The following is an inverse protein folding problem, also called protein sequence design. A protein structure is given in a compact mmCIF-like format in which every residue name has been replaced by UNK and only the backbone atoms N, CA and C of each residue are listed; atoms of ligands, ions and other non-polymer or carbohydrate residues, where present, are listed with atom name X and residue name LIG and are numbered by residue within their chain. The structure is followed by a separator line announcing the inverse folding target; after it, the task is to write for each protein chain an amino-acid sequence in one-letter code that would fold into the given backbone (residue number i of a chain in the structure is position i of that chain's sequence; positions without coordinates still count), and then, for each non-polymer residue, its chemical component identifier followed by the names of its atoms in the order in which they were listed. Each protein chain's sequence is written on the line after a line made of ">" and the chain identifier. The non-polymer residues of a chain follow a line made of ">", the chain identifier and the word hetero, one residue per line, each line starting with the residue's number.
data_IF_928246933540
#
_entry.id   IF_928246933540
#
_cell.length_a   1.000
_cell.length_b   1.000
_cell.length_c   1.000
_cell.angle_alpha   90.00
_cell.angle_beta   90.00
_cell.angle_gamma   90.00
#
_symmetry.space_group_name_H-M   'P 1'
#
loop_
_entity.id
_entity.type
_entity.pdbx_description
1 polymer ?
#
# COMPACT_ATOMS: atom_id res chain seq x y z
N UNK A 1 13.22 -0.19 -16.85
CA UNK A 1 12.73 0.31 -17.91
C UNK A 1 11.61 0.77 -17.20
N UNK A 2 11.06 1.93 -17.39
CA UNK A 2 10.15 2.75 -17.12
C UNK A 2 9.07 1.97 -18.16
N UNK A 3 7.79 1.45 -18.34
CA UNK A 3 6.80 1.19 -19.44
C UNK A 3 5.77 2.53 -19.28
N UNK A 4 6.51 3.09 -20.07
CA UNK A 4 5.84 4.34 -20.33
C UNK A 4 3.98 3.94 -20.87
N UNK A 5 3.50 4.76 -19.68
CA UNK A 5 1.71 4.44 -19.81
C UNK A 5 1.50 5.19 -21.35
N UNK A 6 2.13 5.40 -22.17
CA UNK A 6 1.47 6.47 -23.44
C UNK A 6 1.64 5.10 -24.76
N UNK A 7 0.79 4.20 -24.37
CA UNK A 7 0.19 3.65 -25.72
C UNK A 7 0.02 4.34 -26.90
N UNK A 8 0.74 4.41 -28.03
CA UNK A 8 0.11 4.90 -28.94
C UNK A 8 -1.08 5.41 -29.56
N UNK A 9 -1.60 6.15 -29.54
CA UNK A 9 -2.60 7.10 -29.55
C UNK A 9 -3.14 6.46 -31.01
N UNK A 10 -4.35 5.43 -31.32
CA UNK A 10 -4.66 4.96 -32.59
C UNK A 10 -4.65 5.86 -33.72
N UNK A 11 -4.58 5.34 -35.18
CA UNK A 11 -4.37 6.57 -35.64
C UNK A 11 -5.98 6.71 -36.15
N UNK A 12 -6.38 7.98 -35.75
CA UNK A 12 -7.94 8.44 -36.16
C UNK A 12 -7.88 8.79 -37.81
N UNK A 13 -7.15 8.03 -38.49
CA UNK A 13 -7.37 8.51 -40.00
C UNK A 13 -8.64 8.35 -40.83
N UNK A 14 -9.48 7.34 -40.22
CA UNK A 14 -10.53 6.46 -40.58
C UNK A 14 -11.91 6.68 -40.68
N UNK A 15 -12.14 7.58 -39.54
CA UNK A 15 -13.19 8.12 -38.79
C UNK A 15 -14.16 8.69 -39.64
N UNK A 16 -14.88 8.13 -40.28
CA UNK A 16 -15.96 9.72 -40.98
C UNK A 16 -16.38 10.80 -40.54
N UNK A 17 -16.87 10.82 -38.92
CA UNK A 17 -17.52 11.61 -38.69
C UNK A 17 -16.67 12.39 -37.00
N UNK A 18 -17.17 13.62 -37.28
CA UNK A 18 -16.26 14.07 -35.79
C UNK A 18 -16.71 14.06 -34.25
N UNK A 19 -18.00 12.86 -34.34
CA UNK A 19 -18.45 12.73 -33.41
C UNK A 19 -17.89 10.71 -33.22
N UNK A 20 -17.87 9.96 -34.34
CA UNK A 20 -17.01 8.77 -33.59
C UNK A 20 -15.77 9.21 -33.80
N UNK A 21 -14.85 10.28 -34.08
CA UNK A 21 -13.17 10.53 -33.38
C UNK A 21 -13.61 11.01 -31.51
N UNK A 22 -14.82 11.41 -31.09
CA UNK A 22 -15.00 11.67 -29.92
C UNK A 22 -14.75 10.43 -29.23
N UNK A 23 -16.22 9.92 -29.39
CA UNK A 23 -16.54 8.57 -29.03
C UNK A 23 -14.83 7.70 -29.13
N UNK A 24 -13.78 7.37 -30.49
CA UNK A 24 -13.12 6.55 -30.09
C UNK A 24 -12.17 7.54 -29.03
N UNK A 25 -12.13 8.44 -29.16
CA UNK A 25 -10.85 9.24 -27.73
C UNK A 25 -11.31 8.68 -26.43
N UNK A 26 -12.79 9.06 -26.12
CA UNK A 26 -13.61 8.85 -24.96
C UNK A 26 -12.91 7.51 -24.96
N UNK A 27 -13.62 6.19 -25.18
CA UNK A 27 -13.79 5.08 -25.17
C UNK A 27 -11.97 4.27 -24.98
N UNK A 28 -10.95 5.01 -25.37
CA UNK A 28 -9.25 5.01 -25.39
C UNK A 28 -9.18 5.31 -24.07
N UNK A 29 -9.44 6.71 -23.84
CA UNK A 29 -9.50 6.94 -22.47
C UNK A 29 -10.06 6.35 -21.57
N UNK A 30 -10.96 5.41 -21.36
CA UNK A 30 -11.68 4.92 -20.72
C UNK A 30 -11.11 3.21 -20.14
N UNK A 31 -10.50 2.80 -21.52
CA UNK A 31 -9.47 2.07 -21.65
C UNK A 31 -7.80 1.62 -20.65
N UNK A 32 -7.99 2.99 -21.13
CA UNK A 32 -6.73 3.13 -20.43
C UNK A 32 -6.27 3.54 -18.88
N UNK A 33 -7.69 3.87 -19.00
CA UNK A 33 -7.68 4.38 -17.28
C UNK A 33 -8.10 2.63 -16.51
N UNK A 34 -9.26 1.94 -16.91
CA UNK A 34 -9.16 0.49 -16.57
C UNK A 34 -7.94 -0.17 -16.32
N UNK A 35 -6.69 -0.04 -17.42
CA UNK A 35 -5.14 -0.92 -17.65
C UNK A 35 -4.20 0.10 -16.38
N UNK A 36 -4.49 1.29 -16.20
CA UNK A 36 -3.59 1.59 -15.13
C UNK A 36 -4.52 1.75 -13.73
N UNK A 37 -5.70 1.26 -13.53
CA UNK A 37 -6.29 0.73 -12.47
C UNK A 37 -5.92 -0.51 -11.59
N UNK A 38 -6.27 -1.54 -13.12
CA UNK A 38 -5.64 -2.39 -12.54
C UNK A 38 -4.00 -2.59 -12.59
N UNK A 39 -3.21 -2.19 -12.87
CA UNK A 39 -1.54 -2.19 -12.24
C UNK A 39 -1.58 -1.43 -11.29
N UNK A 40 -2.36 -0.24 -10.87
CA UNK A 40 -1.89 -0.22 -9.13
C UNK A 40 -2.69 -0.68 -8.56
N UNK A 41 -3.86 -1.56 -8.79
CA UNK A 41 -4.11 -3.00 -7.77
C UNK A 41 -3.19 -3.66 -7.94
N UNK A 42 -2.55 -4.17 -8.97
CA UNK A 42 -1.87 -5.67 -8.72
C UNK A 42 -0.53 -4.86 -7.95
N UNK A 43 0.07 -4.24 -8.22
CA UNK A 43 1.48 -3.54 -7.22
C UNK A 43 1.01 -3.21 -5.80
N UNK A 44 -0.21 -2.94 -5.35
CA UNK A 44 -0.45 -2.86 -3.98
C UNK A 44 -0.46 -4.37 -3.46
N UNK A 45 -1.67 -5.10 -4.17
CA UNK A 45 -1.33 -6.59 -3.86
C UNK A 45 0.06 -7.36 -3.77
N UNK A 46 1.05 -6.95 -4.71
CA UNK A 46 2.54 -7.38 -4.18
C UNK A 46 3.18 -6.82 -3.42
N UNK A 47 2.34 -5.45 -3.07
CA UNK A 47 3.27 -5.14 -1.73
C UNK A 47 2.72 -5.75 -0.61
N UNK A 48 1.60 -5.95 -0.14
CA UNK A 48 0.72 -6.62 0.69
C UNK A 48 1.39 -8.02 0.85
N UNK A 49 1.40 -9.05 -0.36
CA UNK A 49 1.83 -10.07 -0.11
C UNK A 49 3.25 -10.06 0.14
N UNK A 50 4.23 -9.19 0.07
CA UNK A 50 5.75 -8.88 0.37
C UNK A 50 5.91 -8.73 2.18
N UNK A 51 4.63 -7.64 2.56
CA UNK A 51 4.53 -7.60 3.50
C UNK A 51 4.04 -8.45 4.30
N UNK A 52 3.50 -9.65 3.78
CA UNK A 52 2.75 -10.69 4.80
C UNK A 52 4.34 -11.98 4.76
N UNK A 53 4.88 -12.07 4.14
CA UNK A 53 5.88 -12.97 3.70
C UNK A 53 6.37 -11.92 5.03
N UNK A 54 7.27 -11.06 4.83
CA UNK A 54 8.31 -10.23 6.05
C UNK A 54 7.39 -10.34 7.40
N UNK A 55 6.61 -10.34 7.32
CA UNK A 55 5.95 -10.78 8.94
C UNK A 55 5.90 -12.03 9.28
N UNK A 56 5.66 -12.88 8.37
CA UNK A 56 5.97 -14.20 8.81
C UNK A 56 7.01 -14.77 9.07
N UNK A 57 8.27 -13.82 8.49
CA UNK A 57 9.85 -13.95 8.98
C UNK A 57 10.16 -13.94 9.89
N UNK A 58 9.40 -12.58 10.66
CA UNK A 58 10.03 -12.10 11.54
C UNK A 58 9.43 -12.93 12.42
N UNK A 59 8.10 -13.67 12.63
CA UNK A 59 7.60 -14.60 14.18
C UNK A 59 8.79 -15.83 13.68
N UNK A 60 8.97 -16.38 12.84
CA UNK A 60 9.43 -17.39 12.86
C UNK A 60 11.13 -17.28 13.31
N UNK A 61 11.55 -15.74 13.39
CA UNK A 61 12.99 -16.29 13.85
C UNK A 61 13.29 -15.50 15.18
N UNK A 62 12.11 -15.46 15.67
CA UNK A 62 11.81 -14.91 17.47
C UNK A 62 11.58 -16.45 18.11
N UNK A 63 11.42 -17.90 17.42
CA UNK A 63 11.53 -18.99 17.92
C UNK A 63 12.70 -19.65 18.12
N UNK A 64 14.19 -19.28 17.54
CA UNK A 64 15.45 -19.96 17.90
C UNK A 64 15.93 -19.02 18.82
N UNK A 65 14.92 -19.16 20.31
CA UNK A 65 15.98 -18.94 21.67
C UNK A 65 16.15 -20.02 21.77
N UNK A 66 16.88 -20.66 21.65
CA UNK A 66 17.94 -22.40 21.80
C UNK A 66 18.29 -22.17 23.37
N UNK A 67 17.99 -21.15 24.11
CA UNK A 67 18.20 -21.26 25.36
C UNK A 67 17.83 -22.13 26.44
N UNK A 68 18.48 -22.98 27.35
CA UNK A 68 18.37 -24.03 28.14
C UNK A 68 16.95 -23.63 28.90
N UNK A 69 15.96 -23.53 29.17
CA UNK A 69 15.24 -22.93 30.46
C UNK A 69 15.71 -23.73 31.00
N UNK A 70 16.44 -22.83 32.25
CA UNK A 70 16.90 -23.11 33.49
C UNK A 70 15.90 -23.06 34.69
N UNK A 71 14.99 -24.44 35.27
CA UNK A 71 14.13 -24.47 36.16
C UNK A 71 14.89 -24.48 37.10
N UNK A 72 15.85 -24.17 37.38
CA UNK A 72 16.01 -23.58 38.86
C UNK A 72 16.57 -22.50 39.12
N UNK A 73 16.32 -22.07 38.20
CA UNK A 73 17.28 -20.41 38.72
C UNK A 73 15.73 -19.66 38.62
N UNK A 74 15.80 -19.58 40.21
CA UNK A 74 14.66 -17.82 40.02
C UNK A 74 14.76 -17.12 39.45
N UNK A 75 14.38 -16.28 39.02
CA UNK A 75 15.07 -14.57 38.65
C UNK A 75 15.52 -14.10 39.43
N UNK A 76 16.22 -13.20 39.28
CA UNK A 76 16.81 -12.35 40.67
C UNK A 76 15.84 -11.17 41.43
N UNK A 77 14.90 -10.69 40.43
CA UNK A 77 14.25 -9.58 40.76
C UNK A 77 12.87 -11.08 41.58
N UNK A 78 12.90 -11.61 41.58
CA UNK A 78 11.71 -12.17 42.71
C UNK A 78 12.63 -12.83 43.97
N UNK A 79 13.71 -12.74 44.27
CA UNK A 79 14.23 -12.55 45.44
C UNK A 79 14.72 -11.19 45.86
N UNK A 80 14.55 -10.08 45.62
CA UNK A 80 14.27 -9.07 46.00
C UNK A 80 12.66 -8.72 46.71
N UNK A 81 13.07 -7.87 48.04
CA UNK A 81 11.79 -7.93 49.05
C UNK A 81 10.78 -7.00 48.05
N UNK A 82 9.46 -6.52 47.97
CA UNK A 82 8.43 -5.73 47.14
C UNK A 82 8.72 -4.36 47.73
N UNK A 83 9.23 -3.60 46.85
CA UNK A 83 9.82 -2.05 47.01
C UNK A 83 8.73 -1.33 46.47
N UNK A 84 8.06 -0.40 47.23
CA UNK A 84 6.35 0.18 46.54
C UNK A 84 7.37 1.32 45.44
N UNK A 85 6.29 0.75 44.25
CA UNK A 85 7.17 1.91 43.15
C UNK A 85 8.10 0.66 42.27
N UNK A 86 8.33 -0.90 42.83
CA UNK A 86 9.08 -1.43 41.85
C UNK A 86 8.32 -2.01 41.05
N UNK A 87 8.13 -1.79 39.59
CA UNK A 87 7.12 -2.31 38.19
C UNK A 87 6.97 -3.88 38.22
N UNK A 88 6.27 -4.28 37.43
CA UNK A 88 5.88 -5.89 37.51
C UNK A 88 6.95 -6.63 37.51
N UNK A 89 7.38 -7.21 38.25
CA UNK A 89 8.27 -8.41 38.49
C UNK A 89 8.47 -9.57 37.41
N UNK A 90 7.48 -9.51 36.69
CA UNK A 90 6.95 -10.44 35.66
C UNK A 90 7.47 -9.76 34.75
N UNK A 91 7.58 -8.45 34.55
CA UNK A 91 8.17 -7.82 33.19
C UNK A 91 9.82 -7.53 33.25
N UNK A 92 10.90 -8.31 32.47
CA UNK A 92 12.02 -7.58 31.98
C UNK A 92 12.49 -6.57 32.04
N UNK A 93 13.72 -6.06 32.63
CA UNK A 93 13.75 -4.31 32.93
C UNK A 93 14.62 -4.52 31.38
N UNK A 94 13.34 -3.78 30.63
CA UNK A 94 13.84 -3.47 29.12
C UNK A 94 13.87 -1.80 29.05
N UNK A 95 15.22 -1.90 28.61
CA UNK A 95 15.89 -0.97 28.88
C UNK A 95 15.34 0.35 27.90
N UNK A 96 14.91 1.79 28.64
CA UNK A 96 13.69 3.07 27.89
C UNK A 96 14.72 2.95 26.29
N UNK A 97 15.96 3.01 25.89
CA UNK A 97 16.71 2.92 24.54
C UNK A 97 16.15 1.77 23.56
N UNK A 98 16.10 0.62 24.15
CA UNK A 98 15.83 -0.58 23.73
C UNK A 98 13.80 -0.33 23.19
N UNK A 99 13.35 0.30 23.84
CA UNK A 99 12.10 0.71 23.21
C UNK A 99 11.73 1.64 22.52
N UNK A 100 12.93 2.77 21.97
CA UNK A 100 12.66 3.85 21.17
C UNK A 100 12.51 2.74 19.85
N UNK A 101 14.00 2.03 19.56
CA UNK A 101 13.94 1.35 18.66
C UNK A 101 12.31 0.39 18.06
N UNK A 102 11.83 -0.22 19.27
CA UNK A 102 11.03 -1.70 18.65
C UNK A 102 9.50 -0.58 19.05
N UNK A 103 9.50 1.24 19.35
CA UNK A 103 8.62 2.17 19.03
C UNK A 103 8.57 2.43 17.84
N UNK A 104 9.88 2.50 17.27
CA UNK A 104 9.81 2.99 15.27
C UNK A 104 9.66 1.97 14.87
N UNK A 105 9.97 0.70 14.92
CA UNK A 105 9.34 -0.67 14.36
C UNK A 105 8.43 -0.62 14.34
N UNK A 106 7.20 -0.01 15.47
CA UNK A 106 5.59 -0.13 15.74
C UNK A 106 5.17 0.90 14.78
N UNK A 107 5.53 1.90 13.93
CA UNK A 107 5.38 2.98 12.95
C UNK A 107 4.47 2.05 11.49
N UNK A 108 3.31 1.54 12.53
CA UNK A 108 1.95 1.20 10.95
C UNK A 108 2.17 -0.47 10.99
N UNK A 109 1.01 -1.26 10.89
CA UNK A 109 1.35 -2.67 10.24
C UNK A 109 1.32 -2.24 8.51
N UNK A 110 2.84 -2.78 7.77
CA UNK A 110 2.83 -2.35 6.83
C UNK A 110 2.24 -2.81 5.87
N UNK A 111 1.15 -3.92 5.99
CA UNK A 111 0.17 -4.79 5.01
C UNK A 111 -0.82 -3.31 5.11
N UNK A 112 -1.37 -2.52 6.26
CA UNK A 112 -2.41 -1.80 6.14
C UNK A 112 -1.81 -0.57 4.91
N UNK A 113 -0.30 0.02 5.17
CA UNK A 113 0.26 0.80 4.82
C UNK A 113 0.31 0.73 2.77
N UNK A 114 0.77 -0.88 2.31
CA UNK A 114 0.45 -1.27 1.33
C UNK A 114 -0.65 -0.87 0.25
N UNK A 115 -2.38 -0.99 1.16
CA UNK A 115 -3.31 -0.60 1.00
C UNK A 115 -3.79 0.41 0.72
N UNK A 116 -3.48 1.12 1.76
CA UNK A 116 -3.55 3.25 2.05
C UNK A 116 -2.87 3.47 0.86
N UNK A 117 -1.81 3.16 0.44
CA UNK A 117 -0.77 3.47 -0.67
C UNK A 117 -1.65 3.27 -2.19
N UNK A 118 -2.12 2.32 -2.06
CA UNK A 118 -3.16 2.17 -3.61
C UNK A 118 -4.35 2.64 -3.47
N UNK A 119 -4.80 2.78 -2.35
CA UNK A 119 -6.02 3.74 -2.40
C UNK A 119 -5.69 5.02 -2.95
N UNK A 120 -4.80 5.42 -2.16
CA UNK A 120 -3.99 6.89 -2.58
C UNK A 120 -4.26 7.41 -3.97
N UNK A 121 -3.31 6.39 -4.45
CA UNK A 121 -2.99 5.93 -5.79
C UNK A 121 -3.66 6.06 -6.74
N UNK A 122 -5.38 5.56 -6.50
CA UNK A 122 -6.25 5.15 -7.33
C UNK A 122 -7.16 6.26 -7.26
N UNK A 123 -7.13 6.88 -6.05
CA UNK A 123 -7.55 8.15 -5.99
C UNK A 123 -7.39 9.49 -6.35
N UNK A 124 -5.99 9.94 -6.61
CA UNK A 124 -5.20 10.75 -7.66
C UNK A 124 -5.48 10.81 -9.13
N UNK A 125 -5.59 8.93 -9.17
CA UNK A 125 -5.52 9.04 -10.80
C UNK A 125 -6.84 9.41 -11.13
N UNK A 126 -8.13 9.07 -10.32
CA UNK A 126 -9.78 8.80 -10.45
C UNK A 126 -9.63 10.34 -10.89
N UNK A 127 -9.33 11.04 -9.91
CA UNK A 127 -9.42 12.99 -10.16
C UNK A 127 -8.67 13.33 -11.46
N UNK A 128 -7.38 13.02 -12.02
CA UNK A 128 -7.09 12.85 -12.64
C UNK A 128 -7.65 12.59 -14.34
N UNK A 129 -7.99 11.35 -14.73
CA UNK A 129 -8.43 10.70 -15.71
C UNK A 129 -9.26 11.89 -15.67
N UNK A 130 -10.65 11.73 -14.73
CA UNK A 130 -11.51 12.80 -15.03
C UNK A 130 -11.57 13.78 -15.30
N UNK A 131 -10.28 14.70 -15.02
CA UNK A 131 -10.37 15.77 -15.56
C UNK A 131 -9.95 15.75 -17.13
N UNK A 132 -9.23 14.45 -17.51
CA UNK A 132 -8.68 14.90 -18.82
C UNK A 132 -9.83 13.78 -19.70
N UNK A 133 -11.02 13.28 -19.04
CA UNK A 133 -12.06 13.13 -20.15
C UNK A 133 -12.98 14.23 -20.17
N UNK A 134 -12.80 15.32 -19.26
CA UNK A 134 -13.92 16.19 -19.68
C UNK A 134 -14.32 16.72 -20.55
N UNK A 135 -13.10 17.55 -21.47
CA UNK A 135 -12.96 18.26 -22.36
C UNK A 135 -13.71 18.05 -23.44
N UNK A 136 -13.60 16.16 -23.67
CA UNK A 136 -14.05 15.10 -25.13
C UNK A 136 -15.27 14.91 -24.56
N UNK A 137 -15.66 14.82 -23.49
CA UNK A 137 -17.00 14.57 -23.04
C UNK A 137 -18.06 16.18 -23.47
N UNK A 138 -17.47 16.95 -23.33
CA UNK A 138 -18.22 18.16 -23.67
C UNK A 138 -18.31 18.91 -25.14
N UNK A 139 -17.43 18.44 -25.63
CA UNK A 139 -16.91 18.36 -26.69
C UNK A 139 -17.98 17.59 -27.79
N UNK A 140 -18.24 16.45 -27.32
CA UNK A 140 -19.13 15.12 -28.38
C UNK A 140 -20.80 16.05 -27.86
N UNK A 141 -20.89 16.44 -26.26
CA UNK A 141 -22.31 17.10 -26.16
C UNK A 141 -22.73 18.35 -27.01
N UNK A 142 -21.96 18.70 -27.30
CA UNK A 142 -21.89 19.98 -27.79
C UNK A 142 -22.23 19.49 -29.59
N UNK A 143 -21.80 18.96 -29.74
CA UNK A 143 -21.89 18.30 -31.10
C UNK A 143 -23.05 17.53 -31.64
N UNK A 144 -23.41 16.83 -30.50
CA UNK A 144 -24.94 16.75 -30.71
C UNK A 144 -26.42 17.19 -30.33
N UNK A 145 -26.08 18.95 -30.07
CA UNK A 145 -26.83 19.43 -29.64
C UNK A 145 -27.12 20.35 -30.32
N UNK A 146 -26.37 20.00 -32.07
CA UNK A 146 -26.61 20.34 -33.57
C UNK A 146 -27.06 19.81 -34.13
#
# INVERSE_FOLDING_TARGET
>A
MQKHIFQPIPKLDGLASREDRLKTIIANLEKHERDVKASIVAEGLQKLQNARKEATHVDAMEVESDQPVDHGRVPFNLRAPYQQGSGDPCMAQIDPNQLADIAEQAGGDPQLAAVLEAFRRLREYDTLSRKAKEPYIKALERQRAQ
#
